data_IF_814157553158
#
_entry.id   IF_814157553158
#
_cell.length_a   1.000
_cell.length_b   1.000
_cell.length_c   1.000
_cell.angle_alpha   90.00
_cell.angle_beta   90.00
_cell.angle_gamma   90.00
#
_symmetry.space_group_name_H-M   'P 1'
#
loop_
_entity.id
_entity.type
_entity.pdbx_description
1 polymer ?
#
# COMPACT_ATOMS: atom_id res chain seq x y z
N UNK A 1 -16.32 25.87 -14.31
CA UNK A 1 -15.96 24.34 -13.98
C UNK A 1 -14.71 24.69 -13.07
N UNK A 2 -13.82 25.18 -12.78
CA UNK A 2 -13.17 24.94 -11.78
C UNK A 2 -13.74 25.66 -10.33
N UNK A 3 -14.42 26.85 -10.55
CA UNK A 3 -15.47 27.20 -9.22
C UNK A 3 -16.63 26.56 -9.06
N UNK A 4 -17.14 25.19 -10.14
CA UNK A 4 -18.33 24.56 -9.40
C UNK A 4 -17.39 23.03 -8.79
N UNK A 5 -16.27 22.92 -9.15
CA UNK A 5 -15.04 21.91 -8.25
C UNK A 5 -15.50 22.29 -6.74
N UNK A 6 -15.14 23.47 -6.40
CA UNK A 6 -14.57 24.06 -5.12
C UNK A 6 -15.82 23.84 -4.20
N UNK A 7 -17.00 24.60 -5.04
CA UNK A 7 -18.28 24.62 -4.12
C UNK A 7 -18.72 23.18 -3.53
N UNK A 8 -18.26 22.20 -4.44
CA UNK A 8 -19.29 20.84 -4.07
C UNK A 8 -18.24 19.64 -3.12
N UNK A 9 -16.65 20.31 -2.74
CA UNK A 9 -15.80 19.45 -2.34
C UNK A 9 -15.53 20.43 -1.13
N UNK A 10 -15.96 22.09 -0.72
CA UNK A 10 -16.08 22.17 0.78
C UNK A 10 -16.63 21.84 1.38
N UNK A 11 -17.92 21.06 1.35
CA UNK A 11 -18.36 20.60 2.65
C UNK A 11 -17.90 19.00 3.05
N UNK A 12 -17.03 18.54 2.69
CA UNK A 12 -16.49 17.46 3.18
C UNK A 12 -15.00 17.81 3.61
N UNK A 13 -15.22 17.72 5.24
CA UNK A 13 -13.81 18.01 5.52
C UNK A 13 -12.84 17.12 5.73
N UNK A 14 -12.73 15.81 5.14
CA UNK A 14 -11.55 15.12 5.38
C UNK A 14 -10.65 14.96 3.91
N UNK A 15 -10.87 15.41 2.81
CA UNK A 15 -10.40 15.40 1.68
C UNK A 15 -9.66 16.05 1.25
N UNK A 16 -8.96 17.02 2.42
CA UNK A 16 -7.99 18.01 2.26
C UNK A 16 -6.43 17.23 1.71
N UNK A 17 -6.66 16.28 1.92
CA UNK A 17 -4.91 15.74 1.49
C UNK A 17 -4.98 14.83 0.37
N UNK A 18 -5.91 14.75 0.26
CA UNK A 18 -5.96 13.88 -1.06
C UNK A 18 -6.21 14.34 -2.25
N UNK A 19 -6.16 15.53 -2.67
CA UNK A 19 -5.74 16.53 -4.04
C UNK A 19 -4.23 16.28 -4.22
N UNK A 20 -3.29 15.86 -3.64
CA UNK A 20 -1.76 15.76 -3.81
C UNK A 20 -1.79 13.99 -4.60
N UNK A 21 -2.67 12.93 -4.28
CA UNK A 21 -2.36 11.89 -4.20
C UNK A 21 -3.01 11.20 -5.24
N UNK A 22 -4.18 11.55 -5.76
CA UNK A 22 -4.89 11.03 -6.71
C UNK A 22 -4.56 11.81 -8.61
N UNK A 23 -3.94 13.25 -8.23
CA UNK A 23 -3.86 13.50 -9.37
C UNK A 23 -2.62 13.35 -10.00
N UNK A 24 -1.61 12.19 -9.36
CA UNK A 24 -0.02 11.83 -9.81
C UNK A 24 -0.35 11.07 -10.02
N UNK A 25 -1.43 9.72 -9.70
CA UNK A 25 -1.38 8.58 -10.21
C UNK A 25 -2.31 8.71 -11.59
N UNK A 26 -3.54 9.43 -11.62
CA UNK A 26 -4.66 9.48 -12.82
C UNK A 26 -4.09 10.33 -13.76
N UNK A 27 -3.37 11.24 -13.71
CA UNK A 27 -2.82 12.89 -14.43
C UNK A 27 -1.96 11.70 -15.54
N UNK A 28 -0.89 10.60 -15.19
CA UNK A 28 -0.37 9.92 -15.88
C UNK A 28 -1.57 8.86 -16.91
N UNK A 29 -2.44 8.64 -16.51
CA UNK A 29 -3.65 7.85 -17.11
C UNK A 29 -4.61 8.45 -18.05
N UNK A 30 -4.62 9.64 -17.76
CA UNK A 30 -5.50 10.76 -18.75
C UNK A 30 -4.92 10.87 -19.90
N UNK A 31 -3.59 10.58 -20.29
CA UNK A 31 -2.67 11.02 -21.35
C UNK A 31 -3.09 10.06 -22.96
N UNK A 32 -3.82 8.93 -22.29
CA UNK A 32 -4.23 7.86 -23.49
C UNK A 32 -5.31 7.37 -23.08
N UNK A 33 -6.40 7.62 -23.87
CA UNK A 33 -7.87 7.52 -23.93
C UNK A 33 -8.11 6.27 -23.98
N UNK A 34 -7.72 5.35 -23.27
CA UNK A 34 -8.45 3.87 -23.06
C UNK A 34 -8.32 2.79 -22.40
N UNK A 35 -8.82 3.67 -21.05
CA UNK A 35 -9.40 2.95 -20.07
C UNK A 35 -10.53 3.00 -19.52
N UNK A 36 -11.52 2.40 -19.41
CA UNK A 36 -13.15 1.69 -19.42
C UNK A 36 -13.15 2.37 -18.03
N UNK A 37 -12.18 2.87 -16.78
CA UNK A 37 -12.63 3.49 -15.63
C UNK A 37 -12.76 5.17 -15.82
N UNK A 38 -12.54 6.01 -16.65
CA UNK A 38 -12.48 7.14 -16.77
C UNK A 38 -14.02 7.55 -17.26
N UNK A 39 -14.11 6.64 -18.64
CA UNK A 39 -15.48 5.50 -18.84
C UNK A 39 -16.77 6.35 -17.87
N UNK A 40 -16.46 4.77 -16.71
CA UNK A 40 -17.63 5.08 -15.35
C UNK A 40 -17.66 6.04 -14.63
N UNK A 41 -16.41 7.10 -14.70
CA UNK A 41 -15.97 8.44 -13.82
C UNK A 41 -17.14 9.37 -14.61
N UNK A 42 -16.95 9.65 -15.60
CA UNK A 42 -17.71 11.10 -16.49
C UNK A 42 -18.96 10.56 -17.00
N UNK A 43 -19.27 9.05 -17.20
CA UNK A 43 -20.70 8.72 -16.56
C UNK A 43 -21.60 8.37 -14.89
N UNK A 44 -20.63 8.17 -14.25
CA UNK A 44 -20.95 8.82 -12.56
C UNK A 44 -21.49 10.20 -13.12
N UNK A 45 -21.15 11.07 -13.30
CA UNK A 45 -20.97 12.53 -13.38
C UNK A 45 -22.55 12.90 -14.08
N UNK A 46 -22.86 12.27 -15.22
CA UNK A 46 -24.11 12.38 -16.10
C UNK A 46 -25.04 11.56 -15.20
N UNK A 47 -24.96 10.71 -15.08
CA UNK A 47 -26.00 9.66 -14.27
C UNK A 47 -26.06 10.71 -12.67
N UNK A 48 -25.47 11.20 -12.30
CA UNK A 48 -25.67 12.11 -11.08
C UNK A 48 -26.92 13.13 -11.17
N UNK A 49 -27.01 13.79 -12.24
CA UNK A 49 -27.75 14.80 -12.78
C UNK A 49 -29.07 14.00 -12.86
N UNK A 50 -29.43 12.91 -13.52
CA UNK A 50 -30.46 11.63 -13.82
C UNK A 50 -31.20 11.26 -12.36
N UNK A 51 -30.32 11.09 -11.61
CA UNK A 51 -30.54 10.91 -10.24
C UNK A 51 -31.29 12.06 -8.96
N UNK A 52 -31.28 13.09 -9.53
CA UNK A 52 -32.23 14.05 -8.51
C UNK A 52 -34.08 13.90 -8.52
N UNK A 53 -33.92 13.28 -9.78
CA UNK A 53 -35.73 13.17 -9.95
C UNK A 53 -36.57 11.75 -9.31
N UNK A 54 -35.77 11.29 -8.65
CA UNK A 54 -36.61 9.46 -8.08
C UNK A 54 -38.28 10.19 -7.01
N UNK A 55 -37.74 11.30 -6.84
CA UNK A 55 -38.75 11.45 -5.64
C UNK A 55 -39.86 12.40 -6.48
N UNK A 56 -40.41 11.61 -7.61
CA UNK A 56 -41.56 11.88 -8.26
C UNK A 56 -42.61 11.30 -8.62
N UNK A 57 -42.90 10.37 -7.91
CA UNK A 57 -43.96 8.98 -7.94
C UNK A 57 -44.71 9.37 -6.57
N UNK A 58 -45.77 10.40 -7.05
CA UNK A 58 -47.20 10.04 -6.95
C UNK A 58 -48.00 9.40 -5.92
N UNK A 59 -47.57 8.87 -4.58
CA UNK A 59 -48.67 8.53 -3.74
C UNK A 59 -48.25 8.60 -2.14
N UNK A 60 -46.82 9.51 -1.76
CA UNK A 60 -46.93 9.92 -0.57
C UNK A 60 -46.76 11.28 -0.13
N UNK A 61 -47.18 11.74 1.22
CA UNK A 61 -46.92 12.82 1.96
C UNK A 61 -46.01 13.78 1.72
N UNK A 62 -45.87 15.00 1.12
CA UNK A 62 -44.57 15.28 0.92
C UNK A 62 -43.40 15.41 1.72
N UNK A 63 -43.54 15.61 3.27
CA UNK A 63 -42.62 15.57 4.24
C UNK A 63 -42.54 13.95 4.56
N UNK A 64 -42.83 12.78 4.47
CA UNK A 64 -42.76 11.78 4.08
C UNK A 64 -41.57 11.36 3.40
N UNK A 65 -42.00 12.05 2.16
CA UNK A 65 -41.07 11.46 0.67
C UNK A 65 -39.68 12.29 1.38
N UNK A 66 -39.72 13.34 1.77
CA UNK A 66 -37.75 13.81 2.08
C UNK A 66 -37.69 12.77 3.06
N UNK A 67 -37.97 12.18 3.92
CA UNK A 67 -37.11 11.99 5.33
C UNK A 67 -36.83 10.67 4.88
N UNK A 68 -37.57 10.27 3.74
CA UNK A 68 -37.32 8.66 3.23
C UNK A 68 -36.07 8.90 2.03
N UNK A 69 -35.94 10.14 1.23
CA UNK A 69 -35.15 10.37 0.26
C UNK A 69 -33.87 10.56 0.70
N UNK A 70 -33.92 11.53 1.83
CA UNK A 70 -32.85 11.62 3.30
C UNK A 70 -31.98 10.32 3.82
N UNK A 71 -33.11 9.64 4.09
CA UNK A 71 -32.37 8.45 4.77
C UNK A 71 -32.12 7.56 3.64
N UNK A 72 -32.43 7.24 2.78
CA UNK A 72 -31.77 6.16 1.48
C UNK A 72 -30.68 6.91 0.65
N UNK A 73 -30.42 8.39 0.53
CA UNK A 73 -29.29 8.83 0.55
C UNK A 73 -28.20 8.46 1.17
N UNK A 74 -28.43 8.54 2.53
CA UNK A 74 -27.40 8.11 3.96
C UNK A 74 -26.79 6.38 3.84
N UNK A 75 -27.95 5.90 3.75
CA UNK A 75 -27.29 4.29 3.61
C UNK A 75 -27.09 3.97 1.93
N UNK A 76 -27.33 4.63 1.53
CA UNK A 76 -26.19 4.40 -0.57
C UNK A 76 -24.78 5.32 0.04
N UNK A 77 -24.75 6.50 0.41
CA UNK A 77 -23.26 6.90 0.82
C UNK A 77 -22.64 5.77 1.52
N UNK A 78 -23.05 5.21 2.53
CA UNK A 78 -22.22 4.61 3.70
C UNK A 78 -22.20 2.90 2.73
N UNK A 79 -23.28 2.50 2.11
CA UNK A 79 -22.63 1.48 1.21
C UNK A 79 -21.28 1.88 0.08
N UNK A 80 -21.61 2.74 -0.62
CA UNK A 80 -20.96 2.77 -1.31
C UNK A 80 -19.25 3.12 -0.85
N UNK A 81 -19.55 3.68 0.25
CA UNK A 81 -18.02 3.76 0.70
C UNK A 81 -17.25 2.70 1.30
N UNK A 82 -18.41 2.07 1.67
CA UNK A 82 -18.04 -0.33 2.21
C UNK A 82 -17.29 -0.57 0.61
N UNK A 83 -18.67 -0.28 -0.47
CA UNK A 83 -18.26 -0.92 -1.32
C UNK A 83 -16.41 -0.97 -1.95
N UNK A 84 -16.31 0.82 -2.38
CA UNK A 84 -14.93 1.65 -2.11
C UNK A 84 -14.09 0.93 -1.67
N UNK A 85 -14.25 0.60 0.04
CA UNK A 85 -12.67 0.62 0.74
C UNK A 85 -12.58 -0.82 0.15
N UNK A 86 -13.83 -1.74 0.04
CA UNK A 86 -13.44 -3.21 -0.19
C UNK A 86 -12.37 -3.36 -1.14
N UNK A 87 -13.04 -2.59 -2.42
CA UNK A 87 -12.62 -3.07 -3.81
C UNK A 87 -11.41 -2.55 -3.57
N UNK A 88 -10.63 -1.45 -2.65
CA UNK A 88 -9.55 -1.00 -2.16
C UNK A 88 -8.38 -1.80 -1.83
N UNK A 89 -9.54 -2.59 -0.91
CA UNK A 89 -8.36 -3.90 0.00
C UNK A 89 -7.91 -4.96 -0.58
N UNK A 90 -9.47 -5.56 -1.40
CA UNK A 90 -9.03 -6.65 -2.94
C UNK A 90 -7.67 -6.48 -3.53
N UNK A 91 -7.82 -4.59 -4.12
CA UNK A 91 -6.43 -4.39 -5.13
C UNK A 91 -5.04 -4.22 -4.15
N UNK A 92 -4.96 -3.69 -3.22
CA UNK A 92 -3.54 -3.74 -2.01
C UNK A 92 -3.08 -4.95 -1.91
N UNK A 93 -4.38 -5.71 -1.55
CA UNK A 93 -3.95 -7.35 -1.19
C UNK A 93 -3.39 -8.17 -2.50
N UNK A 94 -3.74 -7.82 -3.22
CA UNK A 94 -2.93 -8.50 -4.49
C UNK A 94 -2.04 -8.10 -4.72
N UNK A 95 -1.61 -6.29 -4.67
CA UNK A 95 -0.37 -6.03 -4.82
C UNK A 95 0.84 -6.75 -3.65
N UNK A 96 0.22 -6.53 -2.58
CA UNK A 96 1.18 -7.08 -1.88
C UNK A 96 1.35 -8.52 -1.80
N UNK A 97 0.45 -9.41 -2.15
CA UNK A 97 0.86 -11.04 -2.74
C UNK A 97 2.16 -11.24 -3.69
N UNK A 98 1.90 -10.09 -4.64
CA UNK A 98 2.88 -9.85 -6.35
C UNK A 98 4.23 -9.20 -5.10
N UNK A 99 4.04 -8.49 -4.18
CA UNK A 99 5.45 -8.04 -3.03
C UNK A 99 6.07 -9.22 -2.68
N UNK A 100 5.03 -10.61 -2.13
CA UNK A 100 5.35 -11.40 -1.62
C UNK A 100 6.45 -12.43 -2.39
N UNK A 101 5.79 -12.38 -4.02
CA UNK A 101 6.56 -13.66 -4.75
C UNK A 101 7.45 -12.89 -5.22
N UNK A 102 7.78 -11.56 -5.59
CA UNK A 102 9.14 -11.09 -5.67
C UNK A 102 10.26 -10.80 -5.07
N UNK A 103 10.04 -11.29 -3.03
CA UNK A 103 10.85 -11.27 -2.05
C UNK A 103 11.47 -12.61 -2.30
N UNK A 104 10.09 -13.70 -2.57
CA UNK A 104 10.69 -15.48 -2.75
C UNK A 104 11.64 -15.64 -3.98
N UNK A 105 11.66 -14.52 -5.08
CA UNK A 105 12.54 -14.93 -6.15
C UNK A 105 13.56 -13.95 -5.84
N UNK A 106 13.38 -13.34 -5.18
CA UNK A 106 15.05 -12.48 -4.77
C UNK A 106 15.70 -13.06 -4.41
N UNK A 107 15.32 -13.70 -3.34
CA UNK A 107 16.54 -14.41 -2.31
C UNK A 107 17.28 -15.80 -3.31
N UNK A 108 17.05 -16.35 -4.06
CA UNK A 108 17.61 -17.20 -4.92
C UNK A 108 18.64 -16.77 -5.84
N UNK A 109 18.08 -15.35 -6.29
CA UNK A 109 18.92 -14.17 -7.50
C UNK A 109 19.97 -13.39 -6.79
N UNK A 110 19.57 -13.14 -5.40
CA UNK A 110 20.82 -13.03 -4.57
C UNK A 110 22.04 -13.96 -4.03
N UNK A 111 21.39 -15.49 -3.91
CA UNK A 111 22.22 -16.54 -3.53
C UNK A 111 23.06 -16.66 -4.90
N UNK A 112 22.46 -17.01 -5.91
CA UNK A 112 23.28 -17.01 -7.35
C UNK A 112 24.29 -16.14 -7.49
N UNK A 113 24.26 -14.91 -7.12
CA UNK A 113 25.24 -13.77 -7.64
C UNK A 113 26.23 -14.12 -6.44
N UNK A 114 25.68 -14.58 -5.23
CA UNK A 114 26.92 -14.76 -4.15
C UNK A 114 27.60 -15.55 -4.28
N UNK A 115 27.14 -17.51 -5.00
CA UNK A 115 27.76 -18.00 -5.17
C UNK A 115 28.97 -18.16 -6.62
N UNK A 116 28.87 -16.96 -6.91
CA UNK A 116 29.20 -16.89 -8.32
C UNK A 116 30.81 -15.69 -8.21
N UNK A 117 29.83 -15.33 -7.41
CA UNK A 117 30.90 -13.23 -7.71
C UNK A 117 31.41 -13.27 -6.20
N UNK A 118 30.39 -13.12 -4.82
CA UNK A 118 30.70 -13.01 -3.31
C UNK A 118 29.81 -12.27 -2.95
N UNK A 119 29.74 -12.43 -1.37
CA UNK A 119 28.37 -11.51 -1.31
C UNK A 119 28.23 -9.98 -1.10
N UNK A 120 29.15 -9.09 -1.18
CA UNK A 120 29.40 -8.00 -1.21
C UNK A 120 29.44 -7.55 -2.58
N UNK A 121 29.71 -8.27 -3.76
CA UNK A 121 29.23 -8.05 -4.88
C UNK A 121 27.84 -8.03 -5.08
N UNK A 122 27.33 -9.57 -4.51
CA UNK A 122 25.92 -10.08 -4.47
C UNK A 122 25.18 -8.49 -4.09
N UNK A 123 25.30 -7.68 -2.94
CA UNK A 123 24.84 -6.81 -2.19
C UNK A 123 24.85 -5.45 -3.17
N UNK A 124 26.36 -4.97 -3.82
CA UNK A 124 26.41 -3.66 -4.21
C UNK A 124 25.14 -4.25 -5.71
N UNK A 125 25.62 -5.17 -6.89
CA UNK A 125 24.70 -5.15 -7.71
C UNK A 125 23.60 -4.94 -7.67
N UNK A 126 22.51 -5.94 -6.43
CA UNK A 126 21.27 -5.88 -5.98
C UNK A 126 20.64 -3.99 -5.97
N UNK A 127 21.58 -3.90 -4.65
CA UNK A 127 21.01 -2.20 -4.71
C UNK A 127 21.11 -1.11 -5.58
N UNK A 128 22.90 -1.61 -6.38
CA UNK A 128 22.72 -0.34 -7.52
C UNK A 128 21.49 -1.01 -8.55
N UNK A 129 21.03 -1.99 -8.93
CA UNK A 129 19.82 -2.58 -9.49
C UNK A 129 18.63 -2.02 -9.46
N UNK A 130 18.62 -1.88 -8.12
CA UNK A 130 17.45 -1.14 -7.18
C UNK A 130 17.17 0.23 -7.54
N UNK A 131 18.62 1.17 -7.08
CA UNK A 131 18.36 2.13 -7.17
C UNK A 131 18.15 2.94 -8.99
N UNK A 132 18.38 1.99 -9.74
CA UNK A 132 18.84 2.54 -11.11
C UNK A 132 17.45 2.26 -11.67
N UNK A 133 16.84 1.36 -11.44
CA UNK A 133 15.09 0.58 -11.53
C UNK A 133 14.17 1.73 -10.95
N UNK A 134 14.58 2.35 -9.61
CA UNK A 134 13.59 3.17 -8.66
C UNK A 134 13.73 4.44 -9.33
N UNK A 135 15.02 4.44 -10.05
CA UNK A 135 15.09 6.19 -10.84
C UNK A 135 14.66 6.40 -11.91
N UNK A 136 14.47 5.48 -12.48
CA UNK A 136 13.31 5.65 -13.94
C UNK A 136 11.92 6.30 -13.33
N UNK A 137 11.19 5.08 -12.72
CA UNK A 137 9.69 6.06 -12.33
C UNK A 137 9.29 7.41 -11.71
N UNK A 138 10.92 7.28 -10.77
CA UNK A 138 10.99 8.93 -10.33
C UNK A 138 11.00 10.00 -11.08
N UNK A 139 11.82 10.19 -12.31
CA UNK A 139 11.96 10.82 -13.37
C UNK A 139 10.83 10.90 -14.09
N UNK A 140 10.05 10.09 -14.90
CA UNK A 140 8.95 9.91 -15.54
C UNK A 140 7.76 10.26 -14.87
N UNK A 141 7.37 10.42 -13.67
CA UNK A 141 6.34 10.38 -12.84
C UNK A 141 6.35 11.85 -12.27
N UNK A 142 7.67 12.26 -12.31
CA UNK A 142 8.10 13.44 -11.68
C UNK A 142 8.16 13.39 -10.34
N UNK A 143 8.53 12.81 -9.65
CA UNK A 143 8.03 12.90 -8.01
C UNK A 143 7.82 14.05 -7.44
N UNK A 144 7.32 13.27 -6.43
CA UNK A 144 6.32 14.08 -5.38
C UNK A 144 7.15 15.16 -4.86
N UNK A 145 7.78 14.61 -3.48
CA UNK A 145 8.47 15.30 -2.97
C UNK A 145 10.37 15.31 -2.39
N UNK A 146 10.94 14.99 -3.78
CA UNK A 146 11.76 14.29 -3.70
C UNK A 146 13.37 15.66 -2.64
N UNK A 147 12.77 17.07 -3.66
CA UNK A 147 13.65 17.76 -2.73
C UNK A 147 13.41 18.33 -1.25
N UNK A 148 12.50 17.64 -0.87
CA UNK A 148 12.29 18.07 0.60
C UNK A 148 12.75 17.03 1.47
N UNK A 149 13.97 15.85 0.57
CA UNK A 149 14.81 14.90 1.60
C UNK A 149 15.18 15.27 2.98
N UNK A 150 15.39 16.52 3.08
CA UNK A 150 16.45 16.93 4.28
C UNK A 150 15.27 17.26 5.57
N UNK A 151 13.90 16.99 5.39
CA UNK A 151 13.08 16.78 6.30
C UNK A 151 12.71 16.11 6.63
N UNK A 152 13.64 14.53 6.56
CA UNK A 152 13.68 13.53 6.97
C UNK A 152 13.86 13.65 8.45
N UNK A 153 14.15 12.32 9.17
CA UNK A 153 14.89 12.05 10.15
C UNK A 153 16.10 11.65 9.79
N UNK A 154 17.28 11.96 9.92
CA UNK A 154 18.55 11.30 9.64
C UNK A 154 18.62 9.67 9.62
N UNK A 155 17.83 9.27 10.52
CA UNK A 155 17.59 8.11 10.93
C UNK A 155 17.00 6.93 9.67
N UNK A 156 16.26 7.70 8.82
CA UNK A 156 15.50 7.15 8.18
C UNK A 156 16.22 7.49 6.64
N UNK A 157 17.98 8.20 6.52
CA UNK A 157 18.30 8.16 5.45
C UNK A 157 19.20 6.44 5.13
N UNK A 158 19.24 5.74 6.79
CA UNK A 158 19.37 5.07 6.99
C UNK A 158 18.96 3.53 6.37
N UNK A 159 17.58 3.57 6.18
CA UNK A 159 16.85 2.80 5.64
C UNK A 159 17.49 1.60 4.38
N UNK A 160 18.39 2.13 3.57
CA UNK A 160 18.58 1.53 2.44
C UNK A 160 20.10 0.59 2.81
N UNK A 161 20.74 1.20 4.16
CA UNK A 161 21.69 0.39 5.19
C UNK A 161 21.33 -0.76 5.52
N UNK A 162 20.25 -0.74 6.18
CA UNK A 162 19.72 -2.09 6.49
C UNK A 162 19.14 -2.97 5.60
N UNK A 163 18.81 -2.66 4.46
CA UNK A 163 19.02 -3.38 3.13
C UNK A 163 20.19 -4.61 2.67
N UNK A 164 21.20 -3.82 3.09
CA UNK A 164 22.38 -4.46 3.06
C UNK A 164 22.48 -6.12 4.09
N UNK A 165 22.16 -5.37 4.86
CA UNK A 165 21.97 -6.35 5.94
C UNK A 165 21.07 -7.54 5.66
N UNK A 166 19.91 -7.32 5.32
CA UNK A 166 18.89 -7.92 4.49
C UNK A 166 19.14 -8.97 3.24
N UNK A 167 20.08 -8.56 2.97
CA UNK A 167 20.77 -9.27 1.39
C UNK A 167 21.60 -10.17 1.88
N UNK A 168 22.68 -9.72 2.41
CA UNK A 168 23.66 -9.89 2.76
C UNK A 168 23.11 -11.40 4.30
N UNK A 169 22.45 -11.38 5.00
CA UNK A 169 21.69 -12.42 5.43
C UNK A 169 20.96 -13.76 4.25
N UNK A 170 20.54 -13.05 3.91
CA UNK A 170 19.37 -13.69 2.45
C UNK A 170 20.89 -14.69 1.64
N UNK A 171 21.73 -13.81 1.25
CA UNK A 171 23.33 -14.46 0.41
C UNK A 171 23.45 -15.82 0.89
N UNK A 172 23.76 -15.39 2.57
CA UNK A 172 24.51 -16.36 3.82
C UNK A 172 23.55 -17.44 4.17
N UNK A 173 22.42 -17.15 4.03
CA UNK A 173 21.43 -18.27 4.74
C UNK A 173 21.31 -18.95 3.62
N UNK A 174 20.88 -18.68 2.52
CA UNK A 174 19.95 -19.68 1.45
C UNK A 174 20.72 -20.93 1.16
N UNK A 175 21.99 -20.78 0.88
CA UNK A 175 22.95 -21.83 0.69
C UNK A 175 22.87 -22.97 1.54
N UNK A 176 22.84 -22.23 3.15
CA UNK A 176 22.92 -23.55 4.48
C UNK A 176 21.67 -23.94 4.70
N UNK A 177 20.57 -23.24 4.64
CA UNK A 177 19.39 -23.69 5.67
C UNK A 177 18.15 -23.73 4.09
N UNK A 178 18.70 -23.21 3.00
CA UNK A 178 17.59 -23.03 2.14
C UNK A 178 16.82 -21.58 2.12
N UNK A 179 16.31 -21.53 0.96
CA UNK A 179 15.05 -20.75 0.36
C UNK A 179 13.88 -20.40 1.32
N UNK A 180 12.89 -21.31 1.99
CA UNK A 180 11.98 -21.24 2.41
C UNK A 180 11.98 -21.34 3.86
N UNK A 181 13.38 -21.85 4.31
CA UNK A 181 13.26 -21.79 5.52
C UNK A 181 14.36 -20.07 6.14
N UNK A 182 14.87 -19.04 5.41
CA UNK A 182 15.56 -18.28 4.94
C UNK A 182 13.99 -16.90 5.04
N UNK A 183 13.20 -17.03 4.10
CA UNK A 183 12.47 -16.43 4.19
C UNK A 183 11.35 -16.29 5.60
N UNK A 184 10.53 -17.92 6.12
CA UNK A 184 10.50 -17.74 7.10
C UNK A 184 11.08 -17.41 8.23
N UNK A 185 12.33 -17.27 8.61
CA UNK A 185 13.03 -16.55 9.52
C UNK A 185 13.03 -15.37 9.31
N UNK A 186 13.26 -14.90 7.72
CA UNK A 186 13.32 -13.24 7.77
C UNK A 186 12.07 -12.67 8.26
N UNK A 187 10.50 -13.37 7.95
CA UNK A 187 9.19 -12.90 8.13
C UNK A 187 8.75 -12.87 10.03
N UNK A 188 9.66 -13.83 10.51
CA UNK A 188 10.00 -13.89 11.85
C UNK A 188 10.49 -12.81 12.33
N UNK A 189 11.79 -12.44 12.10
CA UNK A 189 12.63 -11.18 12.55
C UNK A 189 11.93 -10.22 12.32
N UNK A 190 11.31 -9.54 11.21
CA UNK A 190 10.18 -8.75 10.68
C UNK A 190 8.87 -8.52 11.60
N UNK A 191 8.53 -9.32 12.00
CA UNK A 191 7.47 -9.30 13.29
C UNK A 191 8.06 -8.78 14.36
N UNK A 192 8.52 -9.90 14.49
CA UNK A 192 9.49 -9.64 16.27
C UNK A 192 10.08 -8.14 16.42
N UNK A 193 10.35 -7.31 15.13
CA UNK A 193 10.85 -5.91 15.26
C UNK A 193 9.44 -5.24 15.18
N UNK A 194 8.89 -5.52 14.66
CA UNK A 194 7.04 -5.04 14.61
C UNK A 194 6.48 -4.67 15.91
N UNK A 195 6.84 -5.74 16.64
CA UNK A 195 6.32 -6.04 17.95
C UNK A 195 6.70 -4.65 18.59
N UNK A 196 7.89 -4.61 18.91
CA UNK A 196 9.18 -3.93 19.57
C UNK A 196 8.72 -2.43 19.01
N UNK A 197 9.06 -2.12 18.19
CA UNK A 197 8.69 -1.16 17.59
C UNK A 197 7.22 -0.47 18.07
N UNK A 198 6.02 -1.44 18.01
CA UNK A 198 4.73 -0.56 18.08
C UNK A 198 4.59 -0.59 19.56
N UNK A 199 5.40 -1.67 20.57
CA UNK A 199 5.29 -1.30 21.86
C UNK A 199 6.16 0.15 22.43
N UNK A 200 6.80 0.31 21.61
CA UNK A 200 7.81 2.00 22.23
C UNK A 200 7.27 3.31 21.12
N UNK A 201 6.82 3.03 20.44
CA UNK A 201 6.17 3.55 19.51
C UNK A 201 7.37 4.42 18.48
N UNK A 202 8.33 3.60 18.98
CA UNK A 202 9.80 4.33 17.66
C UNK A 202 9.24 4.58 16.46
N UNK A 203 10.27 5.11 15.66
CA UNK A 203 9.59 5.45 14.02
C UNK A 203 8.40 6.34 13.82
N UNK A 204 7.95 7.07 14.99
CA UNK A 204 6.38 7.63 14.98
C UNK A 204 5.29 7.26 14.58
N UNK A 205 5.78 5.31 15.17
CA UNK A 205 4.05 4.42 15.02
C UNK A 205 3.43 4.23 16.17
N UNK A 206 2.19 4.45 16.40
CA UNK A 206 1.22 4.62 17.09
C UNK A 206 1.43 3.61 18.43
N UNK A 207 1.55 4.59 19.29
CA UNK A 207 1.40 3.04 20.27
C UNK A 207 0.92 1.74 20.38
N UNK A 208 1.05 0.76 21.07
CA UNK A 208 0.05 -0.74 20.98
C UNK A 208 0.65 -1.37 21.40
N UNK A 209 -0.15 -1.91 22.34
CA UNK A 209 0.21 -2.49 23.75
C UNK A 209 0.53 -3.99 22.81
N UNK A 210 1.47 -4.79 23.12
CA UNK A 210 1.60 -6.75 22.38
C UNK A 210 0.66 -7.42 23.16
N UNK A 211 -0.09 -7.96 21.93
CA UNK A 211 -1.37 -8.20 22.04
C UNK A 211 -0.80 -10.23 22.33
N UNK A 212 -1.03 -10.57 22.86
CA UNK A 212 -1.14 -12.17 23.49
C UNK A 212 -0.76 -13.27 21.83
N UNK A 213 -2.11 -13.30 21.51
CA UNK A 213 -2.32 -13.44 20.20
C UNK A 213 -0.90 -13.37 18.96
N UNK A 214 -0.10 -12.53 18.90
CA UNK A 214 0.37 -11.96 18.52
C UNK A 214 2.13 -12.67 18.28
N UNK A 215 2.37 -12.81 19.68
CA UNK A 215 3.10 -13.09 20.39
C UNK A 215 2.95 -14.90 20.04
N UNK A 216 1.81 -15.46 20.19
CA UNK A 216 1.51 -16.83 20.06
C UNK A 216 1.69 -16.93 18.30
N UNK A 217 1.67 -16.14 17.69
CA UNK A 217 1.63 -16.51 16.03
C UNK A 217 3.21 -16.60 15.74
N UNK A 218 3.73 -15.73 16.43
CA UNK A 218 5.68 -15.94 16.45
C UNK A 218 5.81 -17.06 16.65
N UNK A 219 5.74 -17.84 17.92
CA UNK A 219 6.02 -18.93 18.42
C UNK A 219 5.41 -20.08 17.72
N UNK A 220 4.23 -20.20 17.01
CA UNK A 220 4.13 -21.60 15.94
C UNK A 220 5.05 -21.13 14.67
N UNK A 221 5.30 -19.84 14.08
CA UNK A 221 5.66 -19.80 13.40
C UNK A 221 7.65 -20.19 13.35
N UNK A 222 7.67 -20.02 14.39
CA UNK A 222 9.56 -20.89 15.12
C UNK A 222 9.51 -22.23 14.73
N UNK A 223 7.65 -22.74 15.31
CA UNK A 223 8.07 -23.81 15.84
C UNK A 223 7.96 -24.55 13.76
N UNK A 224 7.48 -23.66 12.70
CA UNK A 224 7.31 -24.13 11.74
C UNK A 224 8.36 -23.68 10.89
N UNK A 225 9.46 -22.51 11.35
CA UNK A 225 10.92 -22.35 10.55
C UNK A 225 11.55 -23.85 11.42
N UNK A 226 11.24 -24.37 12.60
CA UNK A 226 12.23 -25.83 13.31
C UNK A 226 11.61 -27.05 12.29
N UNK A 227 10.43 -27.58 11.91
CA UNK A 227 10.36 -27.98 10.94
C UNK A 227 10.47 -28.07 9.68
N UNK A 228 11.04 -27.15 9.34
CA UNK A 228 11.12 -27.06 7.89
C UNK A 228 12.69 -27.58 7.27
N UNK A 229 13.27 -26.80 8.72
CA UNK A 229 14.92 -27.02 8.69
C UNK A 229 15.64 -28.14 9.32
N UNK A 230 14.50 -29.09 9.43
CA UNK A 230 14.64 -30.30 10.43
C UNK A 230 14.56 -31.02 9.03
#
# INVERSE_FOLDING_TARGET
MVAMIEATIGQAPGLKNFEKMFVIHVGFLAKNKTTPIIERGLSFIENAHKRFTPCALGIFSIRQKHIICQQLQSVNFANREKSFMAAMTVFVSIFVLFAGLAVGLQGPVASLITTRLGVLESIFIIHLGGAILSFIPLVILRGGKLGEWHTLPPYALFAGAVGLIVIGAISTAIPRVGPAATVMLLVVGQLIISLVIAQYGWLEVPLRAISPDRVLGIIVMLIGVWLVVR
#
